data_IF_182509305591
#
_entry.id   IF_182509305591
#
_cell.length_a   1.000
_cell.length_b   1.000
_cell.length_c   1.000
_cell.angle_alpha   90.00
_cell.angle_beta   90.00
_cell.angle_gamma   90.00
#
_symmetry.space_group_name_H-M   'P 1'
#
loop_
_entity.id
_entity.type
_entity.pdbx_description
1 polymer ?
#
# COMPACT_ATOMS: atom_id res chain seq x y z
N UNK A 1 4.27 -18.31 26.52
CA UNK A 1 2.76 -17.57 27.20
C UNK A 1 3.75 -15.69 26.46
N UNK A 2 4.34 -15.73 25.75
CA UNK A 2 5.33 -14.69 24.85
C UNK A 2 5.23 -14.66 23.30
N UNK A 3 5.20 -13.04 23.41
CA UNK A 3 5.30 -12.78 22.12
C UNK A 3 3.89 -11.56 21.65
N UNK A 4 3.08 -11.83 22.81
CA UNK A 4 2.21 -10.98 22.53
C UNK A 4 2.26 -9.16 23.16
N UNK A 5 3.27 -8.88 23.13
CA UNK A 5 3.88 -7.39 23.24
C UNK A 5 4.67 -6.72 22.33
N UNK A 6 4.78 -6.69 20.77
CA UNK A 6 5.29 -6.45 20.35
C UNK A 6 4.26 -4.70 19.94
N UNK A 7 4.18 -3.89 20.40
CA UNK A 7 3.43 -2.74 19.96
C UNK A 7 2.37 -2.99 19.90
N UNK A 8 1.24 -2.65 21.11
CA UNK A 8 0.06 -2.21 20.34
C UNK A 8 -0.65 -0.64 20.51
N UNK A 9 -0.42 0.30 19.64
CA UNK A 9 -1.28 1.45 19.68
C UNK A 9 -2.49 1.01 19.69
N UNK A 10 -3.41 1.73 21.51
CA UNK A 10 -4.62 1.98 21.23
C UNK A 10 -4.71 3.21 20.34
N UNK A 11 -5.72 3.76 19.93
CA UNK A 11 -6.38 4.91 18.90
C UNK A 11 -5.69 6.36 19.74
N UNK A 12 -6.67 5.60 21.09
CA UNK A 12 -7.24 6.58 21.88
C UNK A 12 -5.09 7.29 22.17
N UNK A 13 -4.75 6.75 22.67
CA UNK A 13 -2.79 6.91 23.32
C UNK A 13 -2.32 7.72 21.41
N UNK A 14 -2.49 7.46 20.49
CA UNK A 14 -2.26 8.48 19.08
C UNK A 14 -2.63 9.27 18.86
N UNK A 15 -4.08 9.68 18.92
CA UNK A 15 -4.59 10.88 18.86
C UNK A 15 -4.91 11.55 20.23
N UNK A 16 -4.59 11.28 21.29
CA UNK A 16 -3.84 12.08 22.39
C UNK A 16 -2.39 12.73 22.12
N UNK A 17 -1.51 11.89 21.77
CA UNK A 17 -0.14 12.41 21.69
C UNK A 17 0.21 13.29 20.60
N UNK A 18 -1.09 13.03 19.13
CA UNK A 18 -0.85 14.08 18.09
C UNK A 18 -1.37 15.18 18.69
N UNK A 19 -2.65 15.77 20.03
CA UNK A 19 -2.65 16.77 20.42
C UNK A 19 -1.97 17.38 21.28
N UNK A 20 -1.02 16.70 22.41
CA UNK A 20 -0.45 17.37 22.78
C UNK A 20 1.03 18.03 21.58
N UNK A 21 0.99 17.40 20.70
CA UNK A 21 2.20 17.54 19.54
C UNK A 21 1.54 18.70 18.82
N UNK A 22 0.54 18.75 18.89
CA UNK A 22 0.02 20.20 18.04
C UNK A 22 -0.04 21.40 18.92
N UNK A 23 -0.17 20.99 20.30
CA UNK A 23 0.01 22.07 21.18
C UNK A 23 1.41 22.53 21.61
N UNK A 24 2.01 21.68 21.79
CA UNK A 24 4.11 22.42 21.52
C UNK A 24 4.22 23.18 20.62
N UNK A 25 3.59 22.17 19.15
CA UNK A 25 4.05 23.21 18.39
C UNK A 25 3.86 24.43 18.19
N UNK A 26 2.16 25.06 18.90
CA UNK A 26 1.52 26.67 18.69
C UNK A 26 2.23 27.21 19.86
N UNK A 27 3.22 26.48 20.70
CA UNK A 27 3.94 27.40 21.55
C UNK A 27 5.50 27.44 21.12
N UNK A 28 5.92 26.34 20.46
CA UNK A 28 7.38 26.76 20.40
C UNK A 28 7.81 26.81 18.81
N UNK A 29 6.78 26.63 17.86
CA UNK A 29 6.80 26.18 16.31
C UNK A 29 7.69 25.17 16.31
N UNK A 30 8.64 24.39 17.04
CA UNK A 30 9.66 23.32 16.66
C UNK A 30 8.83 22.35 15.80
N UNK A 31 9.47 22.51 14.35
CA UNK A 31 9.83 21.11 13.65
C UNK A 31 9.81 19.76 14.15
N UNK A 32 10.07 19.27 14.75
CA UNK A 32 9.96 18.15 15.57
C UNK A 32 8.91 17.62 15.72
N UNK A 33 7.70 18.26 16.12
CA UNK A 33 6.59 18.36 16.65
C UNK A 33 5.48 18.09 15.51
N UNK A 34 5.65 18.60 14.25
CA UNK A 34 5.37 18.74 13.14
C UNK A 34 5.25 17.41 12.53
N UNK A 35 6.50 17.04 12.62
CA UNK A 35 6.75 15.41 12.14
C UNK A 35 6.31 14.32 13.03
N UNK A 36 6.05 14.51 14.36
CA UNK A 36 5.29 13.74 15.05
C UNK A 36 3.96 13.80 14.68
N UNK A 37 3.67 14.96 14.46
CA UNK A 37 2.04 14.52 13.45
C UNK A 37 1.85 14.36 12.94
N UNK A 38 2.87 14.65 11.62
CA UNK A 38 2.86 14.02 10.69
C UNK A 38 2.52 12.69 10.58
N UNK A 39 3.67 11.81 11.37
CA UNK A 39 3.88 9.92 11.65
C UNK A 39 2.54 9.42 12.19
N UNK A 40 2.28 10.01 13.35
CA UNK A 40 0.81 10.15 13.95
C UNK A 40 -0.28 10.19 13.41
N UNK A 41 -0.76 11.17 12.00
CA UNK A 41 -1.48 11.35 11.36
C UNK A 41 -1.85 10.04 10.65
N UNK A 42 -0.30 9.94 9.32
CA UNK A 42 -0.69 9.22 8.28
C UNK A 42 -0.29 7.74 8.61
N UNK A 43 -0.02 6.95 9.60
CA UNK A 43 0.31 6.09 10.15
C UNK A 43 -0.74 5.22 11.36
N UNK A 44 -0.67 6.50 12.00
CA UNK A 44 -1.34 5.85 13.30
C UNK A 44 -3.18 6.51 12.93
N UNK A 45 -3.49 7.42 12.80
CA UNK A 45 -4.78 7.86 12.78
C UNK A 45 -5.79 7.58 11.02
N UNK A 46 -4.86 7.34 10.37
CA UNK A 46 -5.49 7.01 8.96
C UNK A 46 -5.45 5.65 8.69
N UNK A 47 -4.86 4.93 9.20
CA UNK A 47 -4.80 3.46 9.71
C UNK A 47 -5.85 3.05 10.64
N UNK A 48 -6.59 3.58 10.95
CA UNK A 48 -7.97 2.78 12.26
C UNK A 48 -9.21 3.06 11.11
N UNK A 49 -9.15 3.35 10.50
CA UNK A 49 -10.60 3.19 9.66
C UNK A 49 -10.53 1.95 8.49
N UNK A 50 -11.37 1.75 8.55
CA UNK A 50 -11.66 0.49 7.62
C UNK A 50 -12.24 0.85 5.98
N UNK A 51 -10.88 1.14 5.07
CA UNK A 51 -11.49 1.84 3.99
C UNK A 51 -11.86 2.93 4.22
N UNK A 52 -13.00 3.25 3.44
CA UNK A 52 -13.92 3.83 3.33
C UNK A 52 -15.40 4.00 4.37
N UNK A 53 -15.24 3.12 4.77
CA UNK A 53 -16.69 2.40 5.30
C UNK A 53 -16.59 3.55 6.79
N UNK A 54 -18.16 4.11 6.77
CA UNK A 54 -18.27 5.51 7.53
C UNK A 54 -18.36 4.62 9.33
N UNK A 55 -17.55 4.52 10.08
CA UNK A 55 -17.91 4.13 11.71
C UNK A 55 -17.75 2.61 11.60
N UNK A 56 -16.53 2.37 10.46
CA UNK A 56 -16.18 0.93 10.95
C UNK A 56 -14.59 1.76 11.38
N UNK A 57 -14.17 0.94 12.75
CA UNK A 57 -12.83 1.55 13.24
C UNK A 57 -12.16 0.45 13.99
N UNK A 58 -10.81 0.24 14.48
CA UNK A 58 -10.46 -0.58 15.46
C UNK A 58 -10.13 0.32 16.56
N UNK A 59 -9.91 -0.66 17.76
CA UNK A 59 -9.90 0.21 19.00
C UNK A 59 -8.17 -0.15 18.70
N UNK A 60 -7.44 -1.43 18.00
CA UNK A 60 -5.99 -1.89 18.54
C UNK A 60 -5.46 -2.05 16.99
N UNK A 61 -4.22 -1.28 16.97
CA UNK A 61 -3.77 -1.29 15.51
C UNK A 61 -2.42 -2.44 16.10
N UNK A 62 -2.87 -3.71 15.37
CA UNK A 62 -1.72 -4.71 15.58
C UNK A 62 -0.50 -4.45 14.68
N UNK A 63 0.96 -4.74 15.17
CA UNK A 63 2.14 -4.50 14.97
C UNK A 63 3.34 -5.22 15.52
N UNK A 64 2.56 -6.33 15.47
CA UNK A 64 3.80 -7.43 15.54
C UNK A 64 3.27 -8.28 14.57
N UNK A 65 4.29 -9.05 14.35
CA UNK A 65 4.59 -9.97 13.27
C UNK A 65 3.11 -10.99 12.34
N UNK A 66 3.02 -11.35 11.25
CA UNK A 66 1.66 -11.85 11.27
C UNK A 66 0.32 -11.07 11.42
N UNK A 67 0.13 -10.44 11.82
CA UNK A 67 -1.39 -9.74 12.29
C UNK A 67 -1.84 -8.83 11.10
N UNK A 68 -3.74 -8.96 11.71
CA UNK A 68 -4.79 -8.44 10.93
C UNK A 68 -5.66 -7.61 11.71
N UNK A 69 -5.89 -6.30 10.89
CA UNK A 69 -6.69 -5.68 12.20
C UNK A 69 -7.91 -5.84 12.04
N UNK A 70 -8.51 -7.05 11.26
CA UNK A 70 -9.65 -7.38 11.22
C UNK A 70 -9.50 -8.84 12.15
N UNK A 71 -7.53 -9.36 12.30
CA UNK A 71 -8.45 -10.42 13.45
C UNK A 71 -7.06 -10.04 14.48
N UNK A 72 -7.96 -8.91 15.11
CA UNK A 72 -7.07 -8.50 16.52
C UNK A 72 -8.08 -9.10 17.83
N UNK A 73 -7.84 -8.43 19.24
CA UNK A 73 -8.50 -9.30 20.19
C UNK A 73 -9.81 -7.86 19.79
N UNK A 74 -9.62 -7.02 19.24
CA UNK A 74 -11.06 -6.46 19.39
C UNK A 74 -11.49 -6.48 17.98
N UNK A 75 -10.50 -6.91 17.01
CA UNK A 75 -11.18 -6.69 14.99
C UNK A 75 -11.69 -5.04 14.64
N UNK A 76 -12.46 -4.83 13.93
CA UNK A 76 -12.83 -4.00 13.34
C UNK A 76 -14.37 -4.02 14.22
N UNK A 77 -14.30 -2.82 14.80
CA UNK A 77 -16.18 -2.59 15.65
C UNK A 77 -17.26 -3.01 14.25
N UNK A 78 -18.43 -2.11 14.60
CA UNK A 78 -19.37 -2.06 13.61
C UNK A 78 -20.17 -0.40 13.65
N UNK A 79 -20.96 0.08 12.73
CA UNK A 79 -21.04 1.23 12.75
C UNK A 79 -21.88 1.78 13.94
N UNK A 80 -22.95 0.56 14.35
CA UNK A 80 -23.71 0.84 15.04
C UNK A 80 -23.87 0.45 16.59
N UNK A 81 -23.00 -0.32 16.77
CA UNK A 81 -23.17 -1.48 18.12
C UNK A 81 -21.72 -1.66 18.70
N UNK A 82 -20.72 -0.90 18.16
CA UNK A 82 -19.29 -0.62 18.89
C UNK A 82 -19.39 0.92 19.24
N UNK A 83 -19.07 0.67 20.87
CA UNK A 83 -19.03 1.75 21.79
C UNK A 83 -17.76 1.93 22.69
N UNK A 84 -17.17 1.50 22.19
CA UNK A 84 -14.92 1.62 22.67
C UNK A 84 -14.86 3.13 22.77
N UNK A 85 -14.10 3.50 23.93
CA UNK A 85 -13.49 4.91 23.82
C UNK A 85 -12.51 5.51 22.71
N UNK A 86 -12.27 4.40 21.91
CA UNK A 86 -11.66 4.72 20.92
C UNK A 86 -12.64 5.15 19.44
N UNK A 87 -13.36 4.87 19.88
CA UNK A 87 -14.98 5.25 18.89
C UNK A 87 -14.83 6.42 18.92
N UNK A 88 -15.55 7.20 19.94
CA UNK A 88 -15.79 8.30 19.56
C UNK A 88 -14.34 9.47 19.56
N UNK A 89 -13.03 9.19 20.04
CA UNK A 89 -11.98 9.98 20.00
C UNK A 89 -11.31 9.68 18.11
N UNK A 90 -11.99 8.49 17.51
CA UNK A 90 -11.72 8.19 15.85
C UNK A 90 -12.67 9.19 15.30
N UNK A 91 -13.86 9.40 15.37
CA UNK A 91 -14.82 10.40 14.89
C UNK A 91 -14.15 11.49 15.19
N UNK A 92 -13.89 11.97 16.03
CA UNK A 92 -13.37 13.07 16.02
C UNK A 92 -12.04 13.68 15.39
N UNK A 93 -11.33 12.46 15.44
CA UNK A 93 -9.85 12.51 14.41
C UNK A 93 -10.25 12.73 13.04
N UNK A 94 -11.33 11.71 12.71
CA UNK A 94 -11.81 12.29 11.12
C UNK A 94 -12.03 13.33 11.05
N UNK A 95 -12.95 14.10 12.11
CA UNK A 95 -13.63 15.29 11.63
C UNK A 95 -12.83 16.56 11.68
N UNK A 96 -11.81 16.18 12.07
CA UNK A 96 -10.78 17.58 12.00
C UNK A 96 -8.98 17.19 10.97
N UNK A 97 -8.93 16.37 10.41
CA UNK A 97 -8.02 16.05 9.87
C UNK A 97 -7.36 17.35 8.74
N UNK A 98 -8.56 18.99 8.61
CA UNK A 98 -7.46 19.73 8.04
C UNK A 98 -6.91 20.66 9.39
N UNK A 99 -7.51 20.24 10.83
CA UNK A 99 -7.25 21.02 11.84
C UNK A 99 -5.85 21.69 12.40
N UNK A 100 -4.37 21.19 11.69
CA UNK A 100 -3.34 21.24 12.05
C UNK A 100 -2.46 21.01 10.47
N UNK A 101 -3.38 21.78 9.50
CA UNK A 101 -2.05 21.87 7.99
C UNK A 101 -1.73 23.24 8.79
N UNK A 102 -2.31 24.31 8.95
CA UNK A 102 -1.92 25.93 8.89
C UNK A 102 -2.07 26.51 10.21
N UNK A 103 -0.94 27.19 10.81
CA UNK A 103 -1.12 28.03 11.73
C UNK A 103 -0.87 29.35 11.61
N UNK A 104 -1.91 30.30 11.82
CA UNK A 104 -2.04 31.61 11.69
C UNK A 104 -1.27 32.01 13.17
N UNK A 105 -0.53 33.21 12.87
CA UNK A 105 -0.26 34.33 13.96
C UNK A 105 -0.36 35.68 13.19
N UNK A 106 -1.18 36.10 13.95
CA UNK A 106 -1.89 37.69 13.51
C UNK A 106 -0.69 38.47 14.37
N UNK A 107 -0.43 39.92 13.46
CA UNK A 107 0.74 40.67 14.27
C UNK A 107 0.39 42.12 12.59
N UNK A 108 1.68 43.22 12.94
CA UNK A 108 1.75 44.12 11.79
C UNK A 108 2.02 43.13 10.48
N UNK A 109 2.51 41.96 10.53
CA UNK A 109 3.23 41.22 9.08
C UNK A 109 2.61 39.69 9.38
N UNK A 110 1.26 39.57 9.10
CA UNK A 110 0.52 38.22 9.46
C UNK A 110 1.45 36.92 9.46
N UNK A 111 1.88 35.89 10.00
CA UNK A 111 2.38 34.82 9.81
C UNK A 111 1.74 33.72 9.34
N UNK A 112 1.87 32.81 8.19
CA UNK A 112 1.44 31.82 8.34
C UNK A 112 1.84 30.08 8.23
N UNK A 113 2.38 29.18 8.90
CA UNK A 113 3.01 28.34 9.15
C UNK A 113 2.31 27.38 8.74
N UNK A 114 2.65 26.58 7.93
CA UNK A 114 2.33 25.25 6.53
C UNK A 114 3.27 24.21 7.64
N UNK A 115 2.21 23.10 8.03
CA UNK A 115 3.51 21.79 9.05
C UNK A 115 2.77 20.73 8.30
N UNK A 116 1.65 20.40 6.97
CA UNK A 116 1.43 19.08 6.73
C UNK A 116 1.29 19.55 5.35
N UNK A 117 1.45 18.71 4.29
CA UNK A 117 1.59 18.65 2.90
C UNK A 117 0.17 17.87 2.42
N UNK A 118 -0.84 19.00 2.35
CA UNK A 118 -2.25 17.88 2.46
C UNK A 118 -3.08 19.09 1.51
N UNK A 119 -3.32 18.52 0.23
CA UNK A 119 -4.37 19.42 -0.73
C UNK A 119 -5.61 19.75 -0.03
N UNK A 120 -5.53 21.47 0.10
CA UNK A 120 -6.34 21.91 0.69
C UNK A 120 -6.00 23.26 0.16
N UNK A 121 -7.09 24.47 0.56
CA UNK A 121 -7.82 25.53 0.71
C UNK A 121 -7.79 26.31 1.84
N UNK A 122 -6.32 27.31 1.92
CA UNK A 122 -7.11 28.19 3.09
C UNK A 122 -6.94 29.44 3.06
N UNK A 123 -8.25 30.00 3.52
CA UNK A 123 -8.35 31.76 3.59
C UNK A 123 -7.94 32.16 4.48
N UNK A 124 -6.41 32.71 3.86
CA UNK A 124 -5.72 33.73 4.90
C UNK A 124 -6.23 35.27 5.47
N UNK A 125 -7.35 35.36 5.74
CA UNK A 125 -8.31 36.51 6.20
C UNK A 125 -7.32 37.39 6.72
N UNK A 126 -6.14 36.98 7.44
CA UNK A 126 -5.03 37.84 7.85
C UNK A 126 -4.28 39.04 6.82
N UNK A 127 -4.03 38.41 6.47
CA UNK A 127 -3.20 38.93 5.12
C UNK A 127 -4.33 38.95 3.63
N UNK A 128 -5.69 39.07 3.73
CA UNK A 128 -6.00 39.44 2.37
C UNK A 128 -5.60 38.43 1.50
N UNK A 129 -5.36 36.86 1.32
CA UNK A 129 -5.04 36.34 0.67
C UNK A 129 -5.39 34.67 0.61
N UNK A 130 -5.40 34.19 -0.20
CA UNK A 130 -6.08 32.77 -0.39
C UNK A 130 -5.05 31.81 -0.61
N UNK A 131 -4.75 30.65 0.02
CA UNK A 131 -3.16 29.95 -0.43
C UNK A 131 -3.83 28.55 -0.77
N UNK A 132 -4.08 28.19 -1.76
CA UNK A 132 -3.83 26.75 -2.55
C UNK A 132 -2.78 25.82 -2.93
N UNK A 133 -3.03 24.72 -1.84
CA UNK A 133 -2.03 23.67 -1.74
C UNK A 133 -2.16 22.32 -2.94
N UNK A 134 -1.58 21.86 -3.55
CA UNK A 134 -1.53 20.72 -4.69
C UNK A 134 -0.36 20.22 -3.87
N UNK A 135 -0.82 18.75 -4.29
CA UNK A 135 0.57 17.61 -3.94
C UNK A 135 0.46 16.91 -4.95
N UNK A 136 1.31 16.55 -5.78
CA UNK A 136 1.65 15.70 -7.05
C UNK A 136 1.23 14.37 -6.49
N UNK A 137 0.94 13.19 -7.07
CA UNK A 137 0.57 11.88 -6.17
C UNK A 137 1.63 11.41 -6.90
N UNK A 138 1.94 10.75 -5.58
CA UNK A 138 3.32 9.73 -5.28
C UNK A 138 3.28 8.53 -5.54
N UNK A 139 3.96 7.82 -6.48
CA UNK A 139 4.52 6.52 -7.17
C UNK A 139 5.63 5.86 -6.23
N UNK A 140 6.56 4.87 -6.01
CA UNK A 140 7.73 4.38 -5.47
C UNK A 140 8.66 4.40 -6.11
N UNK A 141 8.13 5.02 -7.67
CA UNK A 141 9.55 5.13 -8.38
C UNK A 141 10.07 6.93 -9.03
N UNK A 142 8.75 7.49 -7.85
CA UNK A 142 9.21 9.34 -7.77
C UNK A 142 10.59 9.06 -6.87
N UNK A 143 11.64 9.83 -7.25
CA UNK A 143 12.64 10.45 -6.74
C UNK A 143 12.15 11.56 -5.42
N UNK A 144 11.13 12.44 -5.48
CA UNK A 144 10.84 13.83 -5.14
C UNK A 144 9.20 13.71 -5.02
N UNK A 145 8.83 14.02 -3.22
CA UNK A 145 7.53 14.26 -2.79
C UNK A 145 7.61 16.04 -3.52
N UNK A 146 6.66 16.13 -5.07
CA UNK A 146 6.37 17.63 -5.34
C UNK A 146 5.17 18.78 -4.34
N UNK A 147 5.01 19.23 -3.96
CA UNK A 147 4.39 20.41 -3.86
C UNK A 147 3.98 21.53 -4.52
N UNK A 148 2.93 22.21 -4.67
CA UNK A 148 2.68 23.63 -5.03
C UNK A 148 1.73 24.46 -3.96
N UNK A 149 1.89 25.46 -4.39
CA UNK A 149 1.68 26.08 -2.98
C UNK A 149 0.84 27.90 -4.23
N UNK A 150 0.06 27.92 -4.50
CA UNK A 150 -0.19 29.19 -5.06
C UNK A 150 -1.08 29.86 -4.18
N UNK A 151 -0.90 31.67 -4.28
CA UNK A 151 -1.79 32.60 -3.82
C UNK A 151 -2.59 33.23 -4.84
N UNK A 152 -4.21 33.18 -4.00
CA UNK A 152 -5.12 34.51 -4.52
C UNK A 152 -5.59 35.32 -4.02
N UNK A 153 -5.49 36.77 -4.32
CA UNK A 153 -6.21 37.70 -3.49
C UNK A 153 -7.06 38.58 -4.06
N UNK A 154 -8.02 38.97 -3.60
CA UNK A 154 -8.77 40.58 -4.30
C UNK A 154 -8.46 42.00 -4.65
N UNK A 155 -7.82 42.16 -3.68
CA UNK A 155 -6.70 43.26 -4.11
C UNK A 155 -5.27 43.01 -3.69
N UNK A 156 -4.15 43.82 -3.89
CA UNK A 156 -2.81 43.47 -3.79
C UNK A 156 -2.36 42.96 -2.16
N UNK A 157 -1.39 41.95 -2.20
CA UNK A 157 -1.90 41.53 -0.71
C UNK A 157 -0.61 42.35 0.29
N UNK A 158 -1.11 42.41 1.40
CA UNK A 158 -0.11 42.86 2.40
C UNK A 158 1.07 42.45 2.56
N UNK A 159 2.31 42.50 2.91
CA UNK A 159 3.42 41.91 3.37
C UNK A 159 3.09 40.91 4.50
N UNK A 160 3.59 39.89 4.13
CA UNK A 160 3.26 38.83 4.79
C UNK A 160 4.07 37.72 5.31
N UNK A 161 4.32 37.07 6.01
CA UNK A 161 5.58 35.56 6.35
C UNK A 161 4.78 34.29 5.89
N UNK A 162 5.34 33.78 5.02
CA UNK A 162 4.67 32.09 4.73
C UNK A 162 6.05 31.35 5.56
N UNK A 163 5.93 30.66 6.32
CA UNK A 163 6.83 29.08 6.85
C UNK A 163 6.28 28.07 6.39
N UNK A 164 7.01 27.88 5.67
CA UNK A 164 6.83 26.08 5.02
C UNK A 164 8.19 25.14 5.60
N UNK A 165 7.27 23.98 6.53
CA UNK A 165 7.98 23.38 6.95
C UNK A 165 8.83 22.18 6.16
N UNK A 166 10.19 22.11 6.16
CA UNK A 166 11.12 21.25 5.42
C UNK A 166 10.98 20.30 6.70
N UNK A 167 10.61 18.78 5.76
CA UNK A 167 10.64 17.32 6.71
C UNK A 167 11.54 16.93 7.67
N UNK A 168 11.85 17.08 8.78
CA UNK A 168 13.44 15.83 8.76
C UNK A 168 13.85 14.90 8.14
N UNK A 169 12.85 13.73 7.30
CA UNK A 169 12.89 12.75 7.00
C UNK A 169 13.29 13.31 5.26
N UNK A 170 13.38 14.14 5.03
CA UNK A 170 14.06 14.33 3.49
C UNK A 170 15.54 14.69 3.92
N UNK A 171 16.38 14.96 2.96
CA UNK A 171 17.75 15.11 2.11
C UNK A 171 17.64 16.50 2.05
N UNK A 172 18.94 17.13 2.44
CA UNK A 172 18.92 18.28 2.09
C UNK A 172 19.75 18.48 0.72
N UNK A 173 20.34 17.32 0.13
CA UNK A 173 20.77 17.45 -1.66
C UNK A 173 19.30 17.06 -1.83
N UNK A 174 19.68 17.81 -3.12
CA UNK A 174 18.00 17.62 -3.72
C UNK A 174 17.21 18.17 -3.35
N UNK A 175 16.92 18.80 -2.46
CA UNK A 175 16.21 19.48 -1.99
C UNK A 175 15.87 21.14 -2.45
N UNK A 176 14.60 21.46 -2.82
CA UNK A 176 14.50 22.62 -3.50
C UNK A 176 13.00 23.25 -3.35
N UNK A 177 13.71 24.80 -3.21
CA UNK A 177 11.89 25.47 -3.23
C UNK A 177 12.36 26.93 -4.22
N UNK A 178 11.46 27.22 -4.86
CA UNK A 178 11.38 28.30 -6.45
C UNK A 178 10.17 28.94 -5.56
N UNK A 179 10.67 30.43 -5.64
CA UNK A 179 9.18 30.92 -5.80
C UNK A 179 9.04 31.88 -7.49
N UNK A 180 8.36 32.22 -8.14
CA UNK A 180 8.16 32.57 -9.33
C UNK A 180 9.33 32.06 -10.29
N UNK A 181 9.44 30.60 -10.07
CA UNK A 181 10.59 30.10 -10.88
C UNK A 181 11.87 30.73 -10.26
N UNK A 182 12.27 31.29 -9.29
CA UNK A 182 13.46 31.65 -8.70
C UNK A 182 13.67 30.93 -7.34
N UNK A 183 14.72 30.49 -7.33
CA UNK A 183 15.22 29.25 -6.75
C UNK A 183 15.40 30.13 -5.11
N UNK A 184 15.40 29.57 -3.90
CA UNK A 184 15.38 30.21 -2.79
C UNK A 184 16.51 29.92 -1.87
N UNK A 185 17.65 29.46 -2.68
CA UNK A 185 18.49 28.97 -1.45
C UNK A 185 18.27 27.38 -1.05
N UNK A 186 19.17 27.41 -0.34
CA UNK A 186 19.13 26.40 0.81
C UNK A 186 18.14 25.89 1.98
N UNK A 187 18.02 24.43 1.29
CA UNK A 187 16.90 23.79 1.78
C UNK A 187 17.31 23.07 2.96
N UNK A 188 16.71 23.40 4.17
CA UNK A 188 17.79 22.46 5.13
C UNK A 188 16.20 21.78 5.92
N UNK A 189 16.56 20.15 5.95
CA UNK A 189 15.96 19.37 6.55
C UNK A 189 15.78 19.86 8.18
N UNK A 190 14.22 19.72 9.35
CA UNK A 190 14.43 20.14 10.37
C UNK A 190 13.86 21.16 10.78
N UNK A 191 13.75 22.43 9.71
CA UNK A 191 13.43 23.28 9.60
C UNK A 191 12.18 24.23 9.08
N UNK A 192 12.01 25.10 9.09
CA UNK A 192 11.09 26.64 8.34
C UNK A 192 11.52 26.76 7.16
N UNK A 193 11.40 26.93 5.87
CA UNK A 193 12.14 28.25 5.12
C UNK A 193 10.92 29.06 5.26
N UNK A 194 11.60 30.14 5.82
CA UNK A 194 10.22 31.45 5.90
C UNK A 194 10.32 32.69 4.74
N UNK A 195 9.36 32.45 3.93
CA UNK A 195 9.15 33.70 2.81
C UNK A 195 8.16 35.00 3.36
N UNK A 196 8.82 36.34 3.49
CA UNK A 196 8.33 37.35 3.77
C UNK A 196 8.35 38.43 2.60
N UNK A 197 7.21 38.69 2.48
CA UNK A 197 7.08 39.75 1.36
C UNK A 197 5.60 40.00 0.78
N UNK A 198 5.56 40.89 -0.17
CA UNK A 198 4.10 41.41 0.00
C UNK A 198 3.59 40.56 -1.37
N UNK A 199 2.89 39.70 -1.32
CA UNK A 199 2.19 38.57 -1.61
C UNK A 199 1.00 38.84 -2.86
N UNK A 200 1.49 38.77 -4.61
CA UNK A 200 0.81 38.73 -5.44
C UNK A 200 -0.52 38.07 -5.46
N UNK A 201 -1.56 38.70 -6.18
CA UNK A 201 -2.10 37.04 -7.05
C UNK A 201 -1.17 36.00 -7.90
N UNK A 202 -1.06 35.28 -7.62
CA UNK A 202 -0.37 33.83 -8.78
C UNK A 202 1.16 33.79 -8.22
N UNK A 203 1.23 34.44 -7.26
CA UNK A 203 2.83 33.87 -6.88
C UNK A 203 2.24 32.44 -6.65
N UNK A 204 3.35 31.57 -7.09
CA UNK A 204 3.67 30.25 -7.04
C UNK A 204 5.14 30.00 -6.31
N UNK A 205 4.64 29.08 -5.26
CA UNK A 205 5.78 28.54 -4.88
C UNK A 205 5.87 27.15 -4.96
N UNK A 206 7.01 26.32 -5.74
CA UNK A 206 7.18 24.91 -5.59
C UNK A 206 8.07 24.72 -4.79
N UNK A 207 7.81 23.25 -3.90
CA UNK A 207 8.34 22.41 -3.11
C UNK A 207 8.70 20.84 -3.56
N UNK A 208 9.94 20.58 -3.64
CA UNK A 208 10.61 19.73 -3.84
C UNK A 208 11.61 19.02 -2.70
N UNK A 209 10.66 17.70 -2.39
CA UNK A 209 11.68 17.00 -1.19
C UNK A 209 12.58 15.36 -1.38
N UNK A 210 13.27 15.36 -1.47
CA UNK A 210 14.34 14.01 -1.84
C UNK A 210 13.58 13.08 -1.15
N UNK A 211 12.18 12.16 -1.32
CA UNK A 211 12.01 10.60 -0.85
C UNK A 211 12.80 9.77 -1.05
N UNK A 212 12.87 8.86 -0.16
CA UNK A 212 13.58 7.81 -0.16
C UNK A 212 13.33 6.63 0.70
N UNK A 213 13.47 5.40 0.95
CA UNK A 213 13.48 4.35 0.96
C UNK A 213 14.69 4.41 2.50
N UNK A 214 13.99 4.18 4.12
CA UNK A 214 15.21 4.31 5.00
C UNK A 214 14.53 3.07 6.29
N UNK A 215 15.08 3.02 6.93
CA UNK A 215 15.20 1.78 8.12
C UNK A 215 14.64 2.52 9.47
N UNK A 216 14.13 2.44 10.46
CA UNK A 216 13.77 2.71 11.58
C UNK A 216 14.34 1.23 12.68
N UNK A 217 14.50 1.36 13.63
CA UNK A 217 14.41 0.66 14.70
C UNK A 217 13.83 0.72 16.10
N UNK A 218 13.41 -0.40 16.48
CA UNK A 218 12.25 0.14 17.38
C UNK A 218 13.01 0.65 18.95
N UNK A 219 12.07 1.23 19.25
CA UNK A 219 12.80 2.23 20.50
C UNK A 219 12.82 0.99 21.44
N UNK A 220 13.56 -0.02 22.07
CA UNK A 220 13.64 -0.99 23.05
C UNK A 220 14.55 -1.91 23.14
N UNK A 221 15.08 -1.50 24.35
CA UNK A 221 16.39 -1.97 25.14
C UNK A 221 16.43 -3.16 25.49
N UNK A 222 15.25 -4.08 24.70
CA UNK A 222 15.97 -5.88 25.07
C UNK A 222 16.62 -6.72 24.03
N UNK A 223 17.68 -7.04 23.91
CA UNK A 223 18.57 -7.41 22.97
C UNK A 223 17.85 -8.21 21.83
N UNK A 224 17.27 -8.98 22.56
CA UNK A 224 15.89 -9.79 21.41
C UNK A 224 15.31 -9.24 20.48
N UNK A 225 15.26 -7.88 20.24
CA UNK A 225 14.67 -6.69 19.63
C UNK A 225 15.57 -6.01 18.70
N UNK A 226 16.96 -6.03 19.48
CA UNK A 226 17.78 -5.32 18.43
C UNK A 226 18.07 -5.22 17.09
N UNK A 227 17.55 -6.31 16.37
CA UNK A 227 17.47 -6.61 15.10
C UNK A 227 16.03 -6.03 14.57
N UNK A 228 15.44 -5.27 15.24
CA UNK A 228 14.00 -5.35 14.42
C UNK A 228 14.09 -4.18 13.80
N UNK A 229 13.64 -3.21 12.88
CA UNK A 229 13.48 -1.85 12.23
C UNK A 229 12.12 -2.09 11.34
N UNK A 230 11.71 -1.19 11.27
CA UNK A 230 10.65 -0.54 10.05
C UNK A 230 11.10 -0.48 9.21
N UNK A 231 10.40 -0.60 7.88
CA UNK A 231 10.52 0.12 6.48
C UNK A 231 9.58 1.35 6.55
N UNK A 232 10.26 2.54 5.90
CA UNK A 232 9.71 4.02 5.66
C UNK A 232 9.84 4.55 4.45
N UNK A 233 9.19 4.89 3.49
CA UNK A 233 9.49 5.89 2.57
C UNK A 233 8.86 6.79 2.94
N UNK A 234 9.54 7.71 2.80
CA UNK A 234 9.60 9.72 3.43
C UNK A 234 8.79 9.27 4.59
N UNK A 235 7.27 10.07 4.95
CA UNK A 235 6.48 9.89 6.14
C UNK A 235 6.09 8.38 6.29
N UNK A 236 5.82 7.75 5.52
CA UNK A 236 5.11 6.46 5.34
C UNK A 236 5.85 5.23 5.60
N UNK A 237 5.16 4.60 6.70
CA UNK A 237 5.66 3.30 7.61
C UNK A 237 4.97 2.25 6.54
N UNK A 238 5.71 1.56 5.68
CA UNK A 238 5.26 0.06 5.12
C UNK A 238 5.63 -0.99 5.64
N UNK A 239 4.33 -1.88 5.25
CA UNK A 239 3.77 -3.11 6.04
C UNK A 239 3.81 -4.62 5.28
N UNK A 240 4.43 -5.40 5.23
CA UNK A 240 4.80 -6.52 4.30
C UNK A 240 3.78 -7.23 4.63
N UNK A 241 2.54 -7.91 3.49
CA UNK A 241 1.55 -9.04 3.45
C UNK A 241 2.48 -10.20 3.81
N UNK A 242 1.92 -10.44 5.28
CA UNK A 242 2.35 -11.78 5.81
C UNK A 242 1.73 -12.00 6.86
N UNK A 243 2.06 -13.90 6.77
CA UNK A 243 0.97 -14.58 7.78
C UNK A 243 1.43 -15.06 8.89
N UNK A 244 2.99 -14.43 9.22
CA UNK A 244 3.97 -14.18 10.58
C UNK A 244 5.94 -14.41 10.05
N UNK A 245 6.11 -14.36 8.97
CA UNK A 245 7.66 -14.10 8.37
C UNK A 245 7.63 -12.89 8.51
N UNK A 246 8.86 -12.57 8.77
CA UNK A 246 9.31 -11.16 9.00
C UNK A 246 10.90 -10.95 8.64
N UNK A 247 11.71 -12.16 8.81
CA UNK A 247 13.11 -12.25 8.34
C UNK A 247 13.39 -11.40 6.54
N UNK A 248 13.71 -10.23 6.64
CA UNK A 248 14.16 -9.91 5.49
C UNK A 248 15.57 -9.77 5.03
N UNK A 249 16.18 -10.37 3.95
CA UNK A 249 17.43 -10.39 3.37
C UNK A 249 18.49 -8.78 3.63
N UNK A 250 18.47 -8.31 4.32
CA UNK A 250 18.93 -6.82 4.27
C UNK A 250 20.38 -6.83 4.22
N UNK A 251 21.27 -8.24 4.46
CA UNK A 251 22.95 -7.90 4.19
C UNK A 251 23.33 -6.93 5.51
N UNK A 252 24.47 -7.36 5.82
CA UNK A 252 25.38 -6.73 6.78
C UNK A 252 25.99 -5.13 6.49
N UNK A 253 25.65 -4.92 5.25
CA UNK A 253 26.58 -3.73 4.85
C UNK A 253 25.66 -3.22 3.25
N UNK A 254 24.57 -3.92 2.71
CA UNK A 254 23.89 -3.54 1.63
C UNK A 254 22.85 -2.06 1.44
N UNK A 255 23.08 -1.30 0.44
CA UNK A 255 22.05 -0.49 0.51
C UNK A 255 20.67 -0.68 0.41
N UNK A 256 20.05 -0.12 0.64
CA UNK A 256 18.69 -0.44 0.94
C UNK A 256 18.04 -0.84 -0.83
N UNK A 257 18.39 -0.24 -1.77
CA UNK A 257 17.84 -0.76 -3.03
C UNK A 257 18.87 -2.04 -3.29
N UNK A 258 19.70 -2.88 -2.63
CA UNK A 258 19.73 -4.22 -2.81
C UNK A 258 18.73 -5.10 -2.71
N UNK A 259 18.20 -5.23 -1.79
CA UNK A 259 17.15 -5.91 -1.32
C UNK A 259 15.66 -5.44 -1.27
N UNK A 260 15.41 -3.66 -1.44
CA UNK A 260 14.41 -3.66 -1.48
C UNK A 260 14.07 -2.96 -2.84
N UNK A 261 12.93 -2.86 -3.73
CA UNK A 261 12.96 -2.55 -5.29
C UNK A 261 11.52 -1.85 -5.19
N UNK A 262 10.99 -1.06 -6.50
CA UNK A 262 9.98 -0.49 -6.51
C UNK A 262 8.84 -1.21 -7.18
N UNK A 263 7.70 -1.40 -6.87
CA UNK A 263 6.58 -2.11 -8.25
C UNK A 263 6.27 -1.23 -8.79
N UNK A 264 6.82 -1.04 -10.30
CA UNK A 264 6.02 -0.44 -11.64
C UNK A 264 4.39 -0.60 -11.41
N UNK A 265 3.94 0.99 -11.69
CA UNK A 265 2.92 1.32 -12.38
C UNK A 265 1.82 -0.03 -12.87
N UNK A 266 2.81 -0.17 -13.82
CA UNK A 266 2.78 -0.85 -15.51
C UNK A 266 1.96 -2.47 -14.25
N UNK A 267 2.59 -2.78 -13.40
CA UNK A 267 2.24 -4.54 -13.19
C UNK A 267 0.74 -4.47 -12.57
N UNK A 268 -0.21 -3.32 -12.85
CA UNK A 268 -1.31 -3.55 -12.19
C UNK A 268 -1.94 -4.05 -13.83
N UNK A 269 -1.40 -3.48 -14.89
CA UNK A 269 -1.69 -4.01 -16.13
C UNK A 269 -1.78 -5.31 -16.32
N UNK A 270 -0.93 -6.31 -15.58
CA UNK A 270 -0.54 -7.83 -15.65
C UNK A 270 -1.49 -8.69 -14.41
N UNK A 271 -2.28 -8.04 -13.61
CA UNK A 271 -3.08 -8.45 -12.63
C UNK A 271 -4.47 -8.82 -13.16
N UNK A 272 -5.03 -10.44 -12.86
CA UNK A 272 -5.90 -11.12 -12.96
C UNK A 272 -6.50 -11.76 -12.01
N UNK A 273 -7.76 -12.06 -11.82
CA UNK A 273 -8.35 -13.25 -11.04
C UNK A 273 -9.28 -14.31 -11.86
N UNK A 274 -9.33 -15.39 -11.59
CA UNK A 274 -9.95 -16.65 -12.58
C UNK A 274 -10.59 -16.90 -11.73
N UNK A 275 -11.88 -17.15 -11.71
CA UNK A 275 -13.60 -17.66 -11.22
C UNK A 275 -14.51 -18.35 -12.11
N UNK A 276 -15.37 -18.89 -10.71
CA UNK A 276 -15.77 -20.00 -11.88
C UNK A 276 -17.31 -19.97 -11.22
N UNK A 277 -18.46 -20.14 -11.64
CA UNK A 277 -19.52 -20.66 -10.87
C UNK A 277 -19.97 -21.87 -10.61
N UNK A 278 -20.47 -22.21 -9.03
CA UNK A 278 -21.08 -23.52 -8.58
C UNK A 278 -22.08 -23.08 -7.55
N UNK A 279 -22.93 -24.08 -7.75
CA UNK A 279 -24.38 -23.94 -6.97
C UNK A 279 -24.56 -22.28 -6.45
N UNK A 280 -24.86 -21.72 -7.51
CA UNK A 280 -24.97 -20.22 -7.15
C UNK A 280 -24.12 -19.32 -6.66
N UNK A 281 -22.81 -19.55 -6.54
CA UNK A 281 -22.24 -18.33 -5.80
C UNK A 281 -20.90 -18.80 -6.81
N UNK A 282 -20.35 -17.54 -6.76
CA UNK A 282 -18.58 -17.08 -7.47
C UNK A 282 -18.14 -17.59 -6.69
N UNK A 283 -16.63 -18.45 -6.95
CA UNK A 283 -15.49 -19.03 -6.37
C UNK A 283 -14.43 -18.66 -6.91
N UNK A 284 -13.24 -18.23 -6.84
CA UNK A 284 -12.00 -17.50 -7.17
C UNK A 284 -10.80 -18.92 -6.99
N UNK A 285 -10.12 -19.23 -8.06
CA UNK A 285 -9.13 -19.85 -8.13
C UNK A 285 -8.02 -18.99 -6.90
N UNK A 286 -7.49 -19.43 -5.90
CA UNK A 286 -6.84 -18.66 -5.43
C UNK A 286 -5.38 -19.92 -4.61
N UNK A 287 -4.49 -19.14 -4.48
CA UNK A 287 -2.97 -19.54 -3.79
C UNK A 287 -2.85 -18.87 -2.65
N UNK A 288 -2.98 -20.20 -1.96
CA UNK A 288 -2.83 -20.10 0.01
C UNK A 288 -1.50 -21.25 0.48
N UNK A 289 -0.42 -21.17 0.95
CA UNK A 289 -0.12 -22.21 2.08
C UNK A 289 0.64 -23.36 0.87
N UNK A 290 0.91 -22.59 -0.49
CA UNK A 290 1.70 -23.71 -0.83
C UNK A 290 0.96 -24.25 -1.87
N UNK A 291 -0.84 -24.28 -1.80
CA UNK A 291 -1.33 -24.84 -2.66
C UNK A 291 -1.98 -24.11 -3.60
N UNK A 292 -2.86 -24.71 -4.60
CA UNK A 292 -4.36 -24.12 -5.29
C UNK A 292 -5.81 -24.62 -4.79
N UNK A 293 -6.35 -23.78 -4.42
CA UNK A 293 -7.86 -24.25 -4.19
C UNK A 293 -8.94 -22.99 -4.76
N UNK A 294 -10.16 -23.22 -4.70
CA UNK A 294 -11.33 -23.03 -5.25
C UNK A 294 -11.84 -22.05 -3.81
N UNK A 295 -12.21 -20.94 -3.32
CA UNK A 295 -12.39 -20.01 -2.53
C UNK A 295 -13.66 -19.09 -2.94
N UNK A 296 -14.44 -19.02 -1.68
CA UNK A 296 -16.06 -18.11 -2.21
C UNK A 296 -15.27 -17.40 -2.56
N UNK A 297 -16.07 -16.10 -3.38
CA UNK A 297 -15.46 -14.78 -3.65
C UNK A 297 -15.60 -14.10 -2.87
N UNK A 298 -14.49 -12.66 -2.45
CA UNK A 298 -14.53 -12.23 -1.07
C UNK A 298 -15.92 -10.93 -1.13
N UNK A 299 -16.78 -10.71 -0.39
CA UNK A 299 -17.42 -9.35 -0.54
C UNK A 299 -16.99 -8.20 -0.48
N UNK A 300 -16.28 -8.18 0.27
CA UNK A 300 -15.72 -7.00 0.52
C UNK A 300 -13.80 -6.69 0.17
N UNK A 301 -13.07 -5.83 0.10
CA UNK A 301 -11.66 -5.47 -0.56
C UNK A 301 -11.41 -5.22 1.00
N UNK A 302 -9.70 -6.06 0.54
CA UNK A 302 -8.62 -5.89 1.36
C UNK A 302 -8.89 -7.11 2.63
N UNK A 303 -8.98 -7.83 1.67
CA UNK A 303 -8.98 -9.75 2.54
C UNK A 303 -7.88 -10.65 1.52
N UNK A 304 -7.18 -10.98 2.94
CA UNK A 304 -6.36 -12.66 2.82
C UNK A 304 -6.97 -13.32 1.23
N UNK A 305 -8.33 -13.30 1.08
CA UNK A 305 -8.79 -14.23 -0.53
C UNK A 305 -8.15 -12.96 -1.52
N UNK A 306 -8.30 -12.27 -1.35
CA UNK A 306 -8.58 -11.11 -2.28
C UNK A 306 -7.14 -11.01 -2.80
N UNK A 307 -6.10 -11.19 -2.02
CA UNK A 307 -4.74 -11.35 -2.38
C UNK A 307 -4.42 -12.33 -2.56
N UNK A 308 -5.04 -13.69 -2.23
CA UNK A 308 -4.38 -14.84 -2.89
C UNK A 308 -4.80 -15.43 -3.99
N UNK A 309 -6.16 -14.77 -4.54
CA UNK A 309 -6.58 -15.19 -5.68
C UNK A 309 -6.37 -13.43 -6.58
N UNK A 310 -5.46 -12.52 -6.33
CA UNK A 310 -4.89 -11.66 -7.80
C UNK A 310 -4.04 -12.61 -7.82
N UNK A 311 -3.57 -12.50 -9.15
CA UNK A 311 -2.39 -13.30 -9.66
C UNK A 311 -1.60 -12.28 -11.12
N UNK A 312 -0.32 -11.99 -10.86
CA UNK A 312 0.38 -11.56 -11.97
C UNK A 312 0.62 -12.55 -12.95
N UNK A 313 0.41 -12.20 -14.18
CA UNK A 313 0.13 -13.20 -15.68
C UNK A 313 1.53 -11.92 -16.59
N UNK A 314 2.77 -12.75 -17.24
CA UNK A 314 3.48 -12.03 -17.24
C UNK A 314 4.46 -13.39 -18.39
N UNK A 315 5.12 -12.95 -19.35
CA UNK A 315 5.81 -13.96 -19.95
C UNK A 315 7.20 -13.52 -18.75
N UNK A 316 8.31 -14.26 -19.34
CA UNK A 316 9.29 -14.53 -18.74
C UNK A 316 10.06 -13.56 -18.45
N UNK A 317 10.70 -12.86 -20.09
CA UNK A 317 11.41 -11.59 -19.96
C UNK A 317 10.83 -10.85 -20.93
N UNK A 318 9.90 -9.97 -19.53
CA UNK A 318 9.33 -8.80 -20.05
C UNK A 318 9.38 -8.20 -18.87
N UNK A 319 10.49 -6.59 -18.73
CA UNK A 319 10.00 -5.53 -18.65
C UNK A 319 9.84 -4.84 -19.05
N UNK A 320 8.39 -5.24 -19.65
CA UNK A 320 7.49 -4.85 -21.10
C UNK A 320 5.71 -4.88 -20.20
N UNK A 321 5.41 -3.42 -21.09
CA UNK A 321 3.83 -3.69 -20.87
C UNK A 321 3.65 -4.86 -21.65
N UNK A 322 2.62 -5.45 -21.09
CA UNK A 322 1.74 -5.94 -21.67
C UNK A 322 0.03 -5.36 -20.72
N UNK A 323 -0.53 -5.23 -21.89
CA UNK A 323 -2.52 -4.36 -21.37
C UNK A 323 -2.58 -5.39 -21.48
N UNK A 324 -3.70 -6.30 -19.93
CA UNK A 324 -4.51 -7.55 -19.62
C UNK A 324 -5.41 -7.25 -20.57
N UNK A 325 -5.87 -6.16 -20.61
CA UNK A 325 -7.43 -5.33 -20.69
C UNK A 325 -7.72 -6.29 -21.85
N UNK A 326 -7.73 -6.69 -22.43
CA UNK A 326 -8.93 -7.52 -23.53
C UNK A 326 -7.95 -8.13 -25.05
N UNK A 327 -6.67 -7.90 -24.80
CA UNK A 327 -6.18 -7.97 -26.00
C UNK A 327 -5.39 -9.76 -25.37
N UNK A 328 -5.99 -10.55 -25.81
CA UNK A 328 -5.60 -11.87 -26.88
C UNK A 328 -4.27 -12.31 -25.87
N UNK A 329 -4.17 -12.97 -24.46
CA UNK A 329 -3.27 -14.00 -24.43
C UNK A 329 -2.64 -15.38 -24.51
N UNK A 330 -3.51 -15.25 -26.15
CA UNK A 330 -3.73 -16.70 -26.79
C UNK A 330 -2.43 -16.93 -27.42
N UNK A 331 -1.80 -17.92 -26.87
CA UNK A 331 -0.79 -18.96 -27.22
C UNK A 331 0.83 -18.59 -27.00
N UNK A 332 1.04 -17.46 -25.97
CA UNK A 332 1.79 -17.52 -25.57
C UNK A 332 2.20 -17.82 -24.11
N UNK A 333 3.38 -18.33 -23.58
CA UNK A 333 3.46 -19.45 -22.63
C UNK A 333 4.04 -18.20 -21.61
N UNK A 334 3.09 -18.13 -20.35
CA UNK A 334 2.81 -17.09 -19.29
C UNK A 334 3.56 -17.90 -18.10
N UNK A 335 4.25 -16.78 -17.38
CA UNK A 335 4.24 -17.60 -15.91
C UNK A 335 2.94 -16.93 -15.28
N UNK A 336 2.68 -17.24 -13.96
CA UNK A 336 1.49 -17.02 -12.82
C UNK A 336 2.05 -17.17 -11.69
N UNK A 337 2.18 -15.67 -11.07
CA UNK A 337 2.52 -15.56 -10.02
C UNK A 337 1.70 -15.27 -9.31
N UNK A 338 1.70 -15.48 -8.04
CA UNK A 338 0.56 -14.82 -6.77
C UNK A 338 1.07 -13.44 -6.60
N UNK A 339 0.07 -12.51 -5.97
CA UNK A 339 0.15 -11.30 -5.60
C UNK A 339 0.98 -10.82 -4.54
N UNK A 340 0.86 -12.01 -3.41
CA UNK A 340 1.32 -11.99 -2.44
C UNK A 340 2.97 -12.18 -2.12
N UNK A 341 3.33 -13.37 -3.05
CA UNK A 341 4.54 -13.90 -2.77
C UNK A 341 5.00 -13.33 -4.32
N UNK A 342 5.62 -12.03 -4.13
CA UNK A 342 6.22 -11.87 -5.68
C UNK A 342 8.26 -12.05 -5.67
N UNK A 343 8.21 -12.75 -7.01
CA UNK A 343 9.05 -13.36 -7.13
C UNK A 343 9.39 -15.34 -6.91
N UNK A 344 7.82 -15.54 -6.98
CA UNK A 344 7.40 -16.84 -6.86
C UNK A 344 6.47 -17.56 -8.09
N UNK A 345 6.71 -18.38 -9.11
CA UNK A 345 5.32 -18.43 -9.46
C UNK A 345 5.00 -20.15 -9.45
N UNK A 346 3.66 -20.07 -10.21
CA UNK A 346 2.88 -21.76 -10.12
C UNK A 346 3.77 -22.60 -11.37
N UNK A 347 3.74 -23.58 -10.47
CA UNK A 347 4.48 -24.69 -11.45
C UNK A 347 3.29 -25.68 -12.02
N UNK A 348 3.46 -26.22 -13.29
CA UNK A 348 2.93 -27.11 -13.63
C UNK A 348 2.22 -28.70 -12.85
N UNK A 349 2.99 -28.43 -11.57
CA UNK A 349 3.18 -29.91 -10.20
C UNK A 349 1.54 -29.20 -9.50
N UNK A 350 1.32 -27.34 -9.86
CA UNK A 350 0.12 -27.08 -9.07
C UNK A 350 0.96 -26.74 -7.45
N UNK A 351 2.42 -26.42 -7.18
CA UNK A 351 3.53 -26.10 -6.32
C UNK A 351 3.88 -24.65 -6.79
N UNK A 352 4.62 -23.98 -5.77
CA UNK A 352 4.92 -23.13 -5.65
C UNK A 352 7.09 -23.13 -5.53
N UNK A 353 7.46 -22.17 -6.58
CA UNK A 353 8.69 -22.46 -6.55
C UNK A 353 8.89 -20.97 -6.72
N UNK A 354 10.76 -20.79 -6.55
CA UNK A 354 11.19 -19.80 -6.71
C UNK A 354 10.91 -19.12 -8.16
N UNK A 355 11.03 -18.06 -9.10
CA UNK A 355 10.78 -17.77 -10.32
C UNK A 355 12.37 -17.84 -11.14
N UNK A 356 12.03 -19.39 -11.52
CA UNK A 356 13.63 -19.52 -11.97
C UNK A 356 13.18 -20.14 -13.99
N UNK A 357 14.24 -20.24 -14.67
CA UNK A 357 14.18 -20.70 -15.86
C UNK A 357 13.49 -21.71 -16.01
N UNK A 358 12.72 -22.70 -15.29
CA UNK A 358 12.20 -24.01 -15.67
C UNK A 358 11.16 -23.85 -16.12
N UNK A 359 11.21 -25.02 -17.64
CA UNK A 359 10.54 -24.77 -18.61
C UNK A 359 8.11 -25.47 -17.50
N UNK A 360 8.87 -26.04 -16.36
CA UNK A 360 7.94 -26.34 -15.60
C UNK A 360 6.82 -25.73 -14.75
N UNK A 361 7.07 -24.29 -15.02
CA UNK A 361 6.43 -23.10 -14.73
C UNK A 361 5.58 -22.23 -16.14
N UNK A 362 5.48 -22.60 -16.57
CA UNK A 362 5.06 -21.88 -17.90
C UNK A 362 3.64 -22.57 -18.30
N UNK A 363 2.81 -21.81 -18.07
CA UNK A 363 0.86 -21.89 -18.94
C UNK A 363 0.81 -21.45 -20.07
N UNK A 364 0.26 -22.16 -21.06
CA UNK A 364 -1.12 -21.41 -22.04
C UNK A 364 -2.60 -20.78 -21.69
N UNK A 365 -2.52 -19.47 -21.56
CA UNK A 365 -4.29 -19.63 -21.69
C UNK A 365 -4.61 -19.56 -22.62
N UNK A 366 -5.50 -20.35 -22.90
CA UNK A 366 -6.17 -20.52 -24.37
C UNK A 366 -7.49 -20.72 -24.11
N UNK A 367 -8.77 -20.01 -24.88
CA UNK A 367 -9.97 -20.25 -25.33
C UNK A 367 -10.40 -21.28 -24.58
N UNK A 368 -11.64 -20.91 -23.40
CA UNK A 368 -12.49 -21.67 -22.84
C UNK A 368 -12.36 -23.00 -23.38
N UNK A 369 -12.44 -24.07 -22.77
CA UNK A 369 -13.00 -25.33 -23.64
C UNK A 369 -14.65 -25.31 -23.82
N UNK A 370 -14.92 -24.74 -22.65
CA UNK A 370 -16.72 -25.02 -22.53
C UNK A 370 -17.53 -23.89 -23.90
N UNK A 371 -16.70 -23.38 -24.36
CA UNK A 371 -17.25 -22.83 -25.92
C UNK A 371 -17.64 -21.29 -25.55
N UNK A 372 -17.91 -21.07 -24.22
CA UNK A 372 -17.91 -19.73 -23.76
C UNK A 372 -16.68 -18.22 -24.13
N UNK A 373 -17.24 -17.13 -24.87
CA UNK A 373 -16.09 -16.32 -25.42
C UNK A 373 -15.67 -15.59 -24.62
N UNK A 374 -16.35 -15.29 -22.93
CA UNK A 374 -15.21 -15.08 -21.98
C UNK A 374 -14.49 -16.16 -21.12
N UNK A 375 -14.31 -17.46 -21.53
CA UNK A 375 -13.76 -18.38 -20.92
C UNK A 375 -12.73 -18.33 -21.34
N UNK A 376 -11.51 -18.77 -20.30
CA UNK A 376 -10.15 -19.64 -20.41
C UNK A 376 -10.14 -20.33 -20.24
N UNK A 377 -9.03 -21.01 -20.89
CA UNK A 377 -8.41 -22.35 -19.99
C UNK A 377 -6.76 -21.95 -19.45
N UNK A 378 -6.77 -23.04 -19.10
CA UNK A 378 -4.87 -22.77 -17.83
C UNK A 378 -4.58 -24.40 -18.16
N UNK A 379 -3.64 -24.11 -19.79
CA UNK A 379 -3.01 -25.27 -20.22
C UNK A 379 -1.53 -25.80 -19.27
N UNK A 380 -1.33 -26.87 -19.05
CA UNK A 380 0.08 -26.57 -19.17
C UNK A 380 1.19 -26.68 -19.48
N UNK A 381 2.63 -25.51 -19.56
CA UNK A 381 3.51 -26.08 -20.49
C UNK A 381 4.13 -27.31 -20.92
N UNK A 382 4.30 -27.80 -19.83
CA UNK A 382 5.10 -28.94 -20.35
C UNK A 382 4.29 -30.42 -20.81
N UNK A 383 2.79 -30.22 -20.56
CA UNK A 383 1.78 -31.30 -21.18
C UNK A 383 0.42 -30.69 -21.45
N UNK A 384 0.82 -30.28 -23.03
CA UNK A 384 -0.12 -30.11 -23.63
C UNK A 384 -1.48 -30.61 -23.93
N UNK A 385 -2.13 -30.15 -23.86
CA UNK A 385 -3.44 -30.73 -23.52
C UNK A 385 -3.86 -31.72 -22.05
N UNK A 386 -3.00 -30.99 -21.11
CA UNK A 386 -3.68 -30.87 -20.13
C UNK A 386 -3.57 -29.82 -19.21
N UNK A 387 -5.19 -29.66 -18.88
CA UNK A 387 -5.38 -28.39 -18.16
C UNK A 387 -5.28 -28.52 -16.93
N UNK A 388 -5.69 -27.25 -15.93
CA UNK A 388 -6.20 -26.94 -14.73
C UNK A 388 -7.57 -27.23 -14.35
N UNK A 389 -8.01 -27.90 -13.65
CA UNK A 389 -9.61 -28.50 -13.45
C UNK A 389 -10.12 -28.43 -11.41
N UNK A 390 -11.33 -27.91 -11.51
CA UNK A 390 -12.07 -27.64 -10.10
C UNK A 390 -13.23 -28.46 -9.92
N UNK A 391 -13.05 -29.90 -10.59
CA UNK A 391 -14.20 -30.48 -10.54
C UNK A 391 -15.80 -30.24 -10.66
N UNK A 392 -16.66 -30.63 -10.48
CA UNK A 392 -18.05 -30.07 -10.94
C UNK A 392 -19.02 -30.29 -9.18
N UNK A 393 -19.35 -29.27 -8.85
CA UNK A 393 -20.49 -28.98 -7.91
C UNK A 393 -19.86 -28.90 -6.17
N UNK A 394 -18.21 -27.93 -6.14
CA UNK A 394 -17.48 -28.52 -5.52
C UNK A 394 -17.91 -27.14 -4.56
N UNK A 395 -17.30 -27.26 -3.19
CA UNK A 395 -17.35 -26.19 -2.39
C UNK A 395 -16.04 -25.63 -1.99
N UNK A 396 -15.91 -24.46 -0.72
CA UNK A 396 -14.90 -23.55 -0.33
C UNK A 396 -13.34 -24.64 0.21
N UNK A 397 -12.39 -24.45 -0.79
CA UNK A 397 -11.02 -25.66 -0.04
C UNK A 397 -11.23 -26.63 -1.01
N UNK A 398 -11.96 -26.70 -2.37
CA UNK A 398 -11.53 -27.53 -3.24
C UNK A 398 -10.14 -27.53 -3.79
N UNK A 399 -9.13 -28.36 -4.30
CA UNK A 399 -7.83 -28.20 -4.48
C UNK A 399 -8.31 -28.22 -5.98
N UNK A 400 -7.13 -27.22 -6.76
CA UNK A 400 -6.98 -27.57 -7.92
C UNK A 400 -6.05 -29.35 -8.49
N UNK A 401 -6.75 -29.42 -9.91
CA UNK A 401 -6.23 -30.65 -9.98
C UNK A 401 -6.00 -30.69 -11.65
N UNK A 402 -5.01 -31.58 -12.18
CA UNK A 402 -4.71 -31.21 -13.44
C UNK A 402 -5.39 -32.42 -14.54
N UNK A 403 -6.08 -32.33 -15.20
CA UNK A 403 -6.71 -33.32 -16.15
C UNK A 403 -6.29 -32.96 -17.99
N UNK A 404 -5.94 -34.17 -18.12
CA UNK A 404 -5.94 -34.09 -19.67
C UNK A 404 -6.99 -34.67 -20.58
N UNK A 405 -7.38 -33.73 -22.00
CA UNK A 405 -8.44 -34.69 -22.84
C UNK A 405 -8.13 -35.49 -23.10
N UNK A 406 -7.18 -36.52 -23.63
CA UNK A 406 -6.79 -37.49 -23.47
C UNK A 406 -7.03 -38.92 -22.70
N UNK A 407 -7.32 -38.52 -21.21
CA UNK A 407 -7.44 -39.28 -19.85
C UNK A 407 -9.05 -39.47 -19.39
N UNK A 408 -9.87 -38.36 -20.28
CA UNK A 408 -11.10 -38.64 -19.97
C UNK A 408 -12.03 -38.66 -21.38
N UNK A 409 -13.19 -39.31 -21.84
CA UNK A 409 -13.93 -39.30 -22.54
C UNK A 409 -14.97 -37.87 -21.99
N UNK A 410 -15.16 -37.03 -22.78
CA UNK A 410 -16.11 -35.71 -22.45
C UNK A 410 -17.36 -36.27 -22.48
N UNK A 411 -17.73 -36.69 -20.96
CA UNK A 411 -19.36 -37.32 -20.63
C UNK A 411 -20.28 -35.71 -20.38
N UNK A 412 -20.83 -35.40 -20.83
CA UNK A 412 -21.83 -33.87 -21.13
C UNK A 412 -21.17 -32.67 -20.97
N UNK A 413 -19.90 -32.84 -21.57
CA UNK A 413 -19.39 -31.21 -21.25
C UNK A 413 -18.49 -31.24 -20.15
N UNK A 414 -18.72 -32.33 -19.21
CA UNK A 414 -18.01 -31.45 -17.73
C UNK A 414 -17.00 -31.33 -17.71
N UNK A 415 -16.04 -31.87 -18.38
CA UNK A 415 -14.46 -31.94 -18.46
C UNK A 415 -14.35 -30.34 -19.18
N UNK A 416 -14.96 -30.01 -19.59
CA UNK A 416 -15.04 -28.51 -20.64
C UNK A 416 -15.38 -27.19 -19.56
N UNK A 417 -16.50 -27.69 -18.72
CA UNK A 417 -17.18 -26.50 -18.03
C UNK A 417 -15.73 -26.82 -16.97
N UNK A 418 -14.97 -27.78 -15.82
CA UNK A 418 -14.58 -27.98 -15.01
C UNK A 418 -12.91 -27.29 -15.34
N UNK A 419 -12.36 -27.45 -16.48
CA UNK A 419 -11.27 -26.69 -16.79
C UNK A 419 -11.17 -25.08 -17.79
N UNK A 420 -12.67 -24.43 -17.19
CA UNK A 420 -12.87 -23.19 -18.06
C UNK A 420 -12.86 -22.24 -16.71
N UNK A 421 -12.48 -21.35 -17.10
CA UNK A 421 -12.72 -20.45 -16.13
C UNK A 421 -12.87 -18.83 -16.57
N UNK A 422 -13.95 -17.94 -16.04
CA UNK A 422 -13.77 -16.58 -16.39
C UNK A 422 -12.49 -15.68 -15.68
N UNK A 423 -11.90 -15.10 -17.10
CA UNK A 423 -10.72 -14.42 -16.65
C UNK A 423 -11.26 -12.44 -16.44
N UNK A 424 -11.66 -12.37 -14.59
CA UNK A 424 -11.98 -11.25 -13.99
C UNK A 424 -11.18 -9.71 -13.93
N UNK A 425 -11.59 -9.17 -13.64
CA UNK A 425 -10.61 -7.89 -13.00
C UNK A 425 -10.41 -8.41 -11.80
N UNK A 426 -8.69 -8.10 -11.33
CA UNK A 426 -8.40 -8.16 -10.29
C UNK A 426 -9.33 -7.96 -8.99
N UNK A 427 -9.17 -8.78 -7.96
CA UNK A 427 -9.56 -8.47 -6.98
C UNK A 427 -8.88 -7.62 -5.67
N UNK A 428 -6.75 -7.33 -5.88
CA UNK A 428 -6.07 -6.19 -5.92
C UNK A 428 -5.53 -6.02 -6.85
N UNK A 429 -5.02 -4.94 -6.56
CA UNK A 429 -4.24 -4.08 -6.97
C UNK A 429 -2.82 -3.49 -6.09
N UNK A 430 -1.72 -3.29 -7.21
CA UNK A 430 -0.30 -2.32 -5.98
C UNK A 430 -1.16 -1.27 -5.81
N UNK A 431 -0.53 -0.73 -4.41
CA UNK A 431 -0.60 0.29 -4.31
C UNK A 431 0.64 1.51 -5.09
N UNK A 432 0.28 2.88 -5.18
CA UNK A 432 1.16 3.26 -6.21
C UNK A 432 2.34 3.51 -5.07
N UNK A 433 2.56 3.30 -3.73
CA UNK A 433 3.62 3.19 -3.15
C UNK A 433 3.75 1.93 -2.61
N UNK A 434 4.35 0.74 -3.54
CA UNK A 434 4.05 -0.45 -3.19
C UNK A 434 5.54 -0.74 -3.65
N UNK A 435 6.12 -1.43 -3.20
CA UNK A 435 7.71 -1.94 -2.91
C UNK A 435 7.74 -3.69 -3.11
N UNK A 436 9.12 -4.79 -3.38
CA UNK A 436 9.41 -5.55 -2.72
C UNK A 436 10.61 -5.84 -2.03
N UNK A 437 10.69 -6.40 -0.92
CA UNK A 437 11.67 -6.20 0.24
C UNK A 437 11.98 -8.17 -0.08
N UNK A 438 13.16 -8.13 -0.26
CA UNK A 438 13.86 -9.44 -0.36
C UNK A 438 13.83 -10.12 1.28
N UNK A 439 13.33 -11.67 1.49
CA UNK A 439 13.32 -12.18 2.38
C UNK A 439 14.42 -13.36 2.47
N UNK A 440 14.58 -13.91 4.01
CA UNK A 440 15.27 -15.15 3.80
C UNK A 440 14.68 -16.55 3.37
N UNK A 441 13.01 -16.39 3.26
CA UNK A 441 12.49 -17.85 3.05
C UNK A 441 11.61 -16.97 1.63
N UNK A 442 11.01 -16.00 1.39
CA UNK A 442 10.26 -15.44 0.60
C UNK A 442 10.61 -13.85 0.06
N UNK A 443 10.11 -13.26 -0.37
CA UNK A 443 9.92 -11.83 -0.73
C UNK A 443 8.81 -11.74 -0.01
N UNK A 444 8.77 -10.14 0.12
CA UNK A 444 7.68 -9.44 1.01
C UNK A 444 7.48 -8.14 -0.14
N UNK A 445 6.29 -8.07 -0.22
CA UNK A 445 4.90 -7.34 -0.87
C UNK A 445 4.68 -6.28 0.22
N UNK A 446 4.97 -4.73 0.29
CA UNK A 446 5.47 -3.83 1.19
C UNK A 446 4.03 -2.90 0.57
N UNK A 447 3.29 -2.07 1.44
CA UNK A 447 2.12 -1.39 0.84
C UNK A 447 2.61 -0.37 2.11
N UNK A 448 1.84 1.41 2.26
CA UNK A 448 1.93 1.77 3.18
C UNK A 448 0.65 1.18 4.52
N UNK A 449 1.08 1.38 5.55
CA UNK A 449 0.10 0.52 6.71
C UNK A 449 -1.23 0.94 6.89
N UNK A 450 -1.57 1.99 6.58
CA UNK A 450 -3.01 2.86 5.85
C UNK A 450 -4.12 2.14 4.68
N UNK A 451 -3.06 1.77 4.05
CA UNK A 451 -4.06 0.65 2.67
C UNK A 451 -4.11 -0.84 2.88
N UNK A 452 -3.61 -1.15 3.76
CA UNK A 452 -3.87 -2.65 4.21
C UNK A 452 -5.78 -2.71 5.46
N UNK A 453 -6.25 -3.49 5.13
CA UNK A 453 -7.92 -3.52 6.02
C UNK A 453 -7.48 -4.87 6.86
N UNK A 454 -7.97 -6.41 6.19
CA UNK A 454 -8.39 -7.37 6.73
C UNK A 454 -6.98 -8.28 6.41
N UNK A 455 -6.23 -7.79 5.76
CA UNK A 455 -5.14 -8.89 5.26
C UNK A 455 -4.18 -8.80 6.35
N UNK A 456 -3.23 -9.93 6.65
CA UNK A 456 -2.13 -10.40 7.48
C UNK A 456 -0.97 -9.41 7.02
N UNK A 457 -0.53 -8.59 8.03
CA UNK A 457 0.71 -7.90 7.69
C UNK A 457 2.20 -8.16 8.94
N UNK A 458 3.16 -7.18 8.35
CA UNK A 458 4.86 -7.43 9.38
C UNK A 458 4.78 -5.59 9.19
N UNK A 459 5.05 -5.39 10.50
CA UNK A 459 5.54 -3.98 10.54
C UNK A 459 7.02 -3.86 10.62
N UNK A 460 7.11 -4.38 11.50
CA UNK A 460 8.83 -4.50 12.04
C UNK A 460 9.21 -5.83 11.28
N UNK A 461 10.51 -5.73 11.11
CA UNK A 461 11.52 -6.57 10.02
C UNK A 461 12.40 -6.91 10.71
N UNK A 462 13.04 -8.67 11.18
CA UNK A 462 14.04 -8.66 11.60
C UNK A 462 15.00 -8.43 10.45
N UNK A 463 16.01 -7.64 10.35
CA UNK A 463 17.50 -7.27 9.40
C UNK A 463 18.48 -8.00 10.11
N UNK A 464 18.86 -8.60 10.77
CA UNK A 464 19.66 -9.15 11.49
C UNK A 464 19.38 -10.72 11.29
N UNK A 465 18.44 -11.23 10.34
CA UNK A 465 18.93 -12.92 10.53
C UNK A 465 19.26 -13.40 9.45
#
# INVERSE_FOLDING_TARGET
>A
MEMKKIACAALLAVAASASVSRNLFRWTKEVAYADYYERALINGVLSIQRGTDPGVMIYMLPQAPGRSKAVSYHGWGTKYDSFWCCYGTGIESFSKLGDSIYFEEKGDTPTLNIIQYIPSTFNWKAAGLTVNQQLKPLSSLDMFLQVSLSTSAKTNGQSATLNVRIPSWTSANGAKATLNDNDLGLVSPGSFLSITKQWNPDDHLSLQFPITLRTEAIKDDRPEYASLQAILFGPFVLAGLSTGDWNAKAGNTSAISDWISAVPSSYNSQLVTFTQESIGKTFVLSSANGSLAMQERPMVDGTDTAIHATFRVHPQDSAGQLDTQGATLKGTSLQIEPFDLPGTVITNNLTLSAQKSSEDSFFKIVPGLDGNPNSVSLELGTKPGCFLVTGTNYSVGTNIQVSCKSSLPSINGIFEQAASFVQAAPLRQYHPISFIAKGVKRNFLLEPLYSLRDEFYTVYFNLGA
#
